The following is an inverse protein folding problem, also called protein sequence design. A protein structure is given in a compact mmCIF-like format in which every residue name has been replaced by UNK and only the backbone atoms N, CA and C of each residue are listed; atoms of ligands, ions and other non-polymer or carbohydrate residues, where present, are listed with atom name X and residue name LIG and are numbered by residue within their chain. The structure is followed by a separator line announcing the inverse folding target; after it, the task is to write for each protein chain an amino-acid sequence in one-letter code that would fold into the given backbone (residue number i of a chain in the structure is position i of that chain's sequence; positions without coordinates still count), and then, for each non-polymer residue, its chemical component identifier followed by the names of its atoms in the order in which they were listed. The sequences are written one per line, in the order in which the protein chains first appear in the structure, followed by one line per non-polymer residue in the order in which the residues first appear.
data_IF_305992326708
#
_entry.id   IF_305992326708
#
_cell.length_a   1.000
_cell.length_b   1.000
_cell.length_c   1.000
_cell.angle_alpha   90.00
_cell.angle_beta   90.00
_cell.angle_gamma   90.00
#
_symmetry.space_group_name_H-M   'P 1'
#
loop_
_entity.id
_entity.type
_entity.pdbx_description
1 polymer ?
#
# COMPACT_ATOMS: atom_id res chain seq x y z
N UNK A 1 19.56 -21.16 -8.05
CA UNK A 1 18.25 -20.47 -8.71
C UNK A 1 18.48 -20.40 -6.93
N UNK A 2 17.74 -18.86 -6.88
CA UNK A 2 17.72 -18.78 -5.73
C UNK A 2 15.76 -18.72 -5.77
N UNK A 3 15.41 -19.91 -4.61
CA UNK A 3 13.88 -20.26 -4.64
C UNK A 3 13.53 -19.14 -3.69
N UNK A 4 13.25 -17.76 -4.28
CA UNK A 4 12.27 -16.93 -3.55
C UNK A 4 10.91 -17.39 -3.19
N UNK A 5 10.27 -18.10 -2.25
CA UNK A 5 9.12 -18.31 -1.94
C UNK A 5 8.41 -17.51 -2.46
N UNK A 6 6.96 -18.46 -3.23
CA UNK A 6 6.13 -17.44 -4.33
C UNK A 6 5.23 -16.35 -2.92
N UNK A 7 4.82 -14.92 -2.83
CA UNK A 7 4.67 -14.39 -2.10
C UNK A 7 3.02 -15.23 -1.59
N UNK A 8 2.78 -14.92 -0.13
CA UNK A 8 1.50 -15.30 0.53
C UNK A 8 0.24 -14.38 0.43
N UNK A 9 -0.13 -14.28 -0.98
CA UNK A 9 -1.42 -13.71 -1.27
C UNK A 9 -2.72 -14.15 -0.86
N UNK A 10 -3.25 -12.92 0.03
CA UNK A 10 -4.45 -13.41 0.21
C UNK A 10 -5.71 -12.41 0.12
N UNK A 11 -7.00 -12.73 0.07
CA UNK A 11 -7.81 -11.44 0.13
C UNK A 11 -7.79 -11.38 1.76
N UNK A 12 -8.08 -10.06 1.70
CA UNK A 12 -8.29 -9.23 2.96
C UNK A 12 -8.86 -9.24 3.47
N UNK A 13 -9.46 -9.33 4.90
CA UNK A 13 -11.12 -9.57 5.58
C UNK A 13 -11.15 -8.10 6.41
N UNK A 14 -12.26 -7.53 7.30
CA UNK A 14 -12.66 -6.48 7.88
C UNK A 14 -11.85 -6.48 9.45
N UNK A 15 -10.74 -8.03 9.88
CA UNK A 15 -10.21 -7.77 10.90
C UNK A 15 -8.71 -7.11 10.17
N UNK A 16 -8.31 -7.37 8.93
CA UNK A 16 -7.08 -6.43 8.59
C UNK A 16 -7.39 -4.62 8.08
N UNK A 17 -8.28 -4.51 8.63
CA UNK A 17 -9.03 -2.64 7.39
C UNK A 17 -7.37 -2.15 8.21
N UNK A 18 -7.65 -2.14 9.40
CA UNK A 18 -6.73 -0.55 10.52
C UNK A 18 -5.29 -1.01 9.37
N UNK A 19 -4.57 -2.15 9.38
CA UNK A 19 -3.77 -2.66 8.99
C UNK A 19 -3.44 -1.81 7.58
N UNK A 20 -4.74 -2.13 6.75
CA UNK A 20 -4.59 -2.07 5.17
C UNK A 20 -4.58 -0.79 5.07
N UNK A 21 -5.08 0.45 5.94
CA UNK A 21 -4.99 1.70 5.89
C UNK A 21 -4.32 2.22 6.29
N UNK A 22 -3.42 1.84 7.39
CA UNK A 22 -1.72 2.34 7.58
C UNK A 22 -1.30 2.17 6.62
N UNK A 23 -1.30 0.95 5.62
CA UNK A 23 -0.32 1.05 4.87
C UNK A 23 -0.26 1.76 3.47
N UNK A 24 -1.92 2.18 2.96
CA UNK A 24 -2.00 3.11 2.29
C UNK A 24 -1.32 4.62 2.68
N UNK A 25 -1.71 5.12 3.95
CA UNK A 25 -1.24 5.68 4.57
C UNK A 25 0.25 6.03 4.42
N UNK A 26 1.36 5.17 5.08
CA UNK A 26 2.66 4.83 4.79
C UNK A 26 3.04 4.75 3.12
N UNK A 27 2.56 4.47 2.43
CA UNK A 27 2.47 4.30 0.84
C UNK A 27 2.18 5.78 -0.22
N UNK A 28 1.26 6.14 0.82
CA UNK A 28 0.84 7.53 0.20
C UNK A 28 1.91 8.52 0.65
N UNK A 29 2.71 8.50 2.09
CA UNK A 29 3.85 9.83 2.36
C UNK A 29 4.93 9.06 1.19
N UNK A 30 5.37 8.17 1.88
CA UNK A 30 6.41 7.64 0.78
C UNK A 30 6.40 8.06 -0.85
N UNK A 31 5.11 8.03 -1.60
CA UNK A 31 4.77 8.78 -2.75
C UNK A 31 4.85 10.50 -2.89
N UNK A 32 4.18 10.59 -1.85
CA UNK A 32 4.20 12.55 -1.68
C UNK A 32 5.81 12.47 -1.82
N UNK A 33 6.53 12.20 -0.92
CA UNK A 33 7.63 12.43 -0.74
C UNK A 33 8.94 12.33 -1.96
N UNK A 34 8.43 11.46 -2.60
CA UNK A 34 9.23 11.18 -4.15
C UNK A 34 8.61 12.17 -4.86
N UNK A 35 7.59 13.03 -4.55
CA UNK A 35 7.02 13.55 -5.85
C UNK A 35 5.98 13.03 -6.94
N UNK A 36 5.29 12.31 -6.32
CA UNK A 36 5.07 11.78 -7.27
C UNK A 36 3.20 12.04 -7.88
N UNK A 37 3.02 13.06 -8.28
CA UNK A 37 1.50 13.70 -8.90
C UNK A 37 0.50 13.00 -9.10
N UNK A 38 0.78 11.58 -9.67
CA UNK A 38 -0.86 10.72 -9.83
C UNK A 38 -1.31 10.40 -8.18
N UNK A 39 -1.19 10.29 -7.11
CA UNK A 39 -1.25 9.87 -5.95
C UNK A 39 -2.14 10.98 -5.27
N UNK A 40 -1.37 12.08 -5.21
CA UNK A 40 -2.01 13.57 -4.20
C UNK A 40 -3.64 13.91 -5.20
N UNK A 41 -3.54 13.26 -6.13
CA UNK A 41 -4.63 13.58 -7.15
C UNK A 41 -6.10 12.26 -6.46
N UNK A 42 -5.59 11.23 -5.89
CA UNK A 42 -6.21 9.82 -5.85
C UNK A 42 -6.78 10.34 -4.07
N UNK A 43 -5.65 10.79 -3.22
CA UNK A 43 -6.46 11.63 -2.04
C UNK A 43 -7.40 12.54 -1.69
N UNK A 44 -7.36 13.25 -3.01
CA UNK A 44 -8.28 14.57 -2.95
C UNK A 44 -9.86 14.45 -3.35
N UNK A 45 -10.46 13.06 -3.93
CA UNK A 45 -11.78 12.25 -4.25
C UNK A 45 -12.01 11.92 -3.31
#
# INVERSE_FOLDING_TARGET
MDSEEPPNVRVACSGDIDEVVRLMHDAAAWMSAKGTPAWEALLQS
#
